data_IF_952048831196
#
_entry.id   IF_952048831196
#
_cell.length_a   1.000
_cell.length_b   1.000
_cell.length_c   1.000
_cell.angle_alpha   90.00
_cell.angle_beta   90.00
_cell.angle_gamma   90.00
#
_symmetry.space_group_name_H-M   'P 1'
#
loop_
_entity.id
_entity.type
_entity.pdbx_description
1 polymer ?
#
# COMPACT_ATOMS: atom_id res chain seq x y z
N UNK A 1 -48.87 4.62 -17.50
CA UNK A 1 -47.19 4.04 -16.68
C UNK A 1 -46.40 4.80 -16.88
N UNK A 2 -46.28 6.10 -15.91
CA UNK A 2 -45.36 6.91 -15.20
C UNK A 2 -43.66 7.29 -16.56
N UNK A 3 -43.46 7.86 -16.73
CA UNK A 3 -41.96 7.92 -17.57
C UNK A 3 -41.18 7.67 -16.89
N UNK A 4 -41.37 8.07 -14.98
CA UNK A 4 -40.25 7.78 -14.19
C UNK A 4 -39.94 5.81 -14.08
N UNK A 5 -40.89 5.28 -14.33
CA UNK A 5 -40.84 4.13 -14.16
C UNK A 5 -40.18 3.66 -15.05
N UNK A 6 -40.24 4.20 -16.54
CA UNK A 6 -38.96 3.43 -18.21
C UNK A 6 -37.60 3.94 -17.31
N UNK A 7 -37.34 5.09 -17.11
CA UNK A 7 -36.25 5.50 -16.53
C UNK A 7 -35.33 4.69 -15.95
N UNK A 8 -35.78 4.59 -14.25
CA UNK A 8 -35.56 3.49 -13.50
C UNK A 8 -35.10 2.03 -13.78
N UNK A 9 -36.06 1.80 -14.97
CA UNK A 9 -35.65 0.28 -15.42
C UNK A 9 -34.79 0.49 -16.45
N UNK A 10 -33.89 1.60 -17.37
CA UNK A 10 -33.24 1.73 -18.16
C UNK A 10 -32.04 2.29 -17.48
N UNK A 11 -32.08 2.58 -16.46
CA UNK A 11 -31.02 3.03 -15.81
C UNK A 11 -30.45 1.49 -14.54
N UNK A 12 -31.53 0.73 -14.47
CA UNK A 12 -31.10 -0.46 -13.65
C UNK A 12 -30.33 -1.43 -14.52
N UNK A 13 -31.18 -1.69 -15.95
CA UNK A 13 -30.17 -2.23 -16.96
C UNK A 13 -28.92 -2.00 -17.66
N UNK A 14 -29.19 -0.68 -17.76
CA UNK A 14 -27.47 -0.30 -17.56
C UNK A 14 -26.09 -1.28 -16.75
N UNK A 15 -26.87 -0.37 -15.50
CA UNK A 15 -25.79 -0.94 -14.92
C UNK A 15 -25.56 -2.54 -14.45
N UNK A 16 -26.62 -3.36 -14.90
CA UNK A 16 -26.30 -4.40 -14.81
C UNK A 16 -25.99 -5.40 -15.98
N UNK A 17 -25.94 -4.24 -17.15
CA UNK A 17 -24.74 -4.59 -18.27
C UNK A 17 -23.50 -4.08 -18.20
N UNK A 18 -23.40 -3.42 -17.30
CA UNK A 18 -21.61 -3.22 -16.99
C UNK A 18 -21.20 -3.72 -15.43
N UNK A 19 -21.92 -4.06 -14.93
CA UNK A 19 -21.24 -5.33 -13.74
C UNK A 19 -21.01 -6.72 -14.67
N UNK A 20 -21.19 -6.97 -15.48
CA UNK A 20 -20.16 -8.18 -16.22
C UNK A 20 -18.90 -7.57 -16.85
N UNK A 21 -19.01 -6.24 -17.89
CA UNK A 21 -17.34 -6.12 -18.23
C UNK A 21 -16.47 -5.55 -16.84
N UNK A 22 -17.13 -4.74 -15.41
CA UNK A 22 -16.66 -4.66 -14.67
C UNK A 22 -16.19 -5.42 -14.24
N UNK A 23 -17.14 -6.45 -13.68
CA UNK A 23 -16.83 -7.83 -12.95
C UNK A 23 -15.53 -8.70 -13.44
N UNK A 24 -15.42 -8.47 -14.58
CA UNK A 24 -14.47 -9.51 -15.64
C UNK A 24 -13.52 -8.78 -15.43
N UNK A 25 -13.06 -7.12 -15.90
CA UNK A 25 -12.09 -6.40 -15.62
C UNK A 25 -11.20 -6.61 -13.94
N UNK A 26 -12.34 -6.55 -13.32
CA UNK A 26 -11.92 -6.80 -12.10
C UNK A 26 -11.26 -8.23 -11.67
N UNK A 27 -11.62 -9.35 -12.34
CA UNK A 27 -10.70 -10.68 -12.24
C UNK A 27 -9.59 -10.49 -12.96
N UNK A 28 -9.77 -10.19 -14.20
CA UNK A 28 -8.21 -10.06 -15.23
C UNK A 28 -7.22 -8.96 -14.20
N UNK A 29 -7.58 -8.25 -13.53
CA UNK A 29 -6.43 -7.05 -13.03
C UNK A 29 -6.64 -7.96 -11.45
N UNK A 30 -7.41 -9.02 -10.78
CA UNK A 30 -6.83 -9.62 -9.75
C UNK A 30 -5.80 -10.58 -10.07
N UNK A 31 -5.81 -11.47 -11.27
CA UNK A 31 -4.94 -12.05 -11.36
C UNK A 31 -3.56 -11.89 -11.76
N UNK A 32 -3.12 -10.16 -12.64
CA UNK A 32 -2.19 -9.74 -12.63
C UNK A 32 -1.41 -9.61 -11.07
N UNK A 33 -2.60 -8.74 -9.98
CA UNK A 33 -1.96 -8.33 -9.35
C UNK A 33 -1.65 -10.13 -8.16
N UNK A 34 -2.14 -11.17 -8.37
CA UNK A 34 -1.32 -12.35 -7.89
C UNK A 34 -0.16 -12.45 -8.76
N UNK A 35 -0.34 -12.41 -10.06
CA UNK A 35 1.50 -12.73 -10.66
C UNK A 35 1.77 -11.81 -9.83
N UNK A 36 2.00 -10.52 -10.05
CA UNK A 36 3.04 -9.46 -9.83
C UNK A 36 3.34 -9.58 -7.98
N UNK A 37 2.09 -9.91 -7.06
CA UNK A 37 2.79 -10.65 -5.69
C UNK A 37 3.42 -11.86 -5.43
N UNK A 38 3.08 -12.85 -6.38
CA UNK A 38 4.19 -13.92 -6.34
C UNK A 38 5.97 -13.70 -6.84
N UNK A 39 5.84 -13.22 -7.96
CA UNK A 39 6.68 -12.73 -8.88
C UNK A 39 7.85 -11.87 -7.93
N UNK A 40 7.35 -10.58 -7.32
CA UNK A 40 8.13 -9.61 -6.22
C UNK A 40 8.08 -10.36 -4.73
N UNK A 41 7.97 -11.17 -4.77
CA UNK A 41 8.15 -12.21 -3.36
C UNK A 41 7.50 -11.87 -2.11
N UNK A 42 6.36 -11.24 -2.84
CA UNK A 42 5.67 -10.10 -1.26
C UNK A 42 5.35 -10.84 -0.22
N UNK A 43 5.38 -12.23 0.05
CA UNK A 43 5.24 -13.13 0.69
C UNK A 43 6.19 -12.62 1.90
N UNK A 44 5.87 -12.69 3.41
CA UNK A 44 6.33 -12.47 4.45
C UNK A 44 7.76 -13.70 4.12
N UNK A 45 8.90 -13.04 4.27
CA UNK A 45 10.07 -13.75 4.52
C UNK A 45 9.86 -15.46 5.75
N UNK A 46 11.23 -16.40 5.04
CA UNK A 46 10.78 -17.19 6.08
C UNK A 46 11.87 -16.87 7.43
N UNK A 47 11.79 -18.06 8.57
CA UNK A 47 12.37 -17.41 9.56
C UNK A 47 14.41 -17.29 9.31
N UNK A 48 14.77 -18.59 8.43
CA UNK A 48 15.95 -18.24 8.22
C UNK A 48 16.48 -17.02 7.52
N UNK A 49 15.36 -16.67 6.54
CA UNK A 49 15.87 -15.33 5.80
C UNK A 49 15.94 -14.24 6.52
N UNK A 50 14.99 -14.27 7.65
CA UNK A 50 14.88 -13.13 8.77
C UNK A 50 16.37 -12.76 9.76
N UNK A 51 16.90 -14.39 9.90
CA UNK A 51 17.89 -13.90 10.22
C UNK A 51 19.00 -13.84 9.73
N UNK A 52 19.21 -14.31 8.32
CA UNK A 52 20.09 -13.26 6.75
C UNK A 52 19.82 -12.39 6.95
N UNK A 53 18.60 -11.33 7.26
CA UNK A 53 18.66 -9.92 6.81
C UNK A 53 19.25 -9.68 8.53
N UNK A 54 19.05 -10.03 9.10
CA UNK A 54 19.48 -9.36 11.04
C UNK A 54 20.91 -9.44 10.80
N UNK A 55 21.78 -10.16 10.59
CA UNK A 55 22.95 -10.54 9.84
C UNK A 55 23.56 -9.54 9.11
N UNK A 56 23.18 -9.43 8.02
CA UNK A 56 23.57 -9.05 7.01
C UNK A 56 23.60 -6.83 7.47
N UNK A 57 22.33 -6.58 8.10
CA UNK A 57 21.83 -5.41 8.75
C UNK A 57 23.06 -4.81 10.59
N UNK A 58 23.04 -5.85 11.03
CA UNK A 58 24.47 -5.28 12.00
C UNK A 58 25.86 -5.56 11.35
N UNK A 59 26.09 -6.40 10.21
CA UNK A 59 27.28 -5.50 9.54
C UNK A 59 26.91 -4.17 8.41
N UNK A 60 25.98 -4.28 8.02
CA UNK A 60 25.73 -2.76 7.56
C UNK A 60 26.25 -1.36 8.23
N UNK A 61 25.46 -2.03 9.89
CA UNK A 61 25.94 -0.90 10.69
C UNK A 61 27.62 -0.70 11.40
N UNK A 62 28.13 -1.46 11.68
CA UNK A 62 29.10 -1.93 11.70
C UNK A 62 30.49 -1.11 10.76
N UNK A 63 29.58 -1.11 9.48
CA UNK A 63 30.35 -0.94 8.16
C UNK A 63 30.16 0.39 7.88
N UNK A 64 28.93 1.18 8.25
CA UNK A 64 28.59 2.12 8.15
C UNK A 64 29.56 3.16 9.27
N UNK A 65 29.74 2.48 10.78
CA UNK A 65 30.74 3.86 10.91
C UNK A 65 32.13 3.61 11.10
N UNK A 66 32.73 2.98 9.72
CA UNK A 66 33.88 3.42 9.09
C UNK A 66 33.87 4.66 8.15
N UNK A 67 34.85 5.51 8.24
CA UNK A 67 34.78 6.72 7.54
C UNK A 67 35.12 5.96 5.97
N UNK A 68 35.56 4.68 5.59
CA UNK A 68 35.98 4.48 4.44
C UNK A 68 34.90 3.74 3.29
N UNK A 69 34.08 3.62 4.36
CA UNK A 69 32.78 3.16 3.49
C UNK A 69 31.72 4.05 2.71
N UNK A 70 31.92 5.15 3.26
CA UNK A 70 30.68 6.41 2.61
C UNK A 70 32.18 7.18 1.41
N UNK A 71 33.04 6.76 1.63
CA UNK A 71 34.40 7.08 0.26
C UNK A 71 34.46 6.40 -0.81
N UNK A 72 34.27 5.16 -0.88
CA UNK A 72 33.76 4.54 -2.25
C UNK A 72 32.80 4.11 -2.44
N UNK A 73 31.48 4.96 -2.09
CA UNK A 73 30.16 5.11 -2.58
C UNK A 73 29.75 5.51 -3.84
N UNK A 74 29.69 4.59 -5.05
CA UNK A 74 29.00 5.72 -6.62
C UNK A 74 27.59 6.04 -6.07
N UNK A 75 27.70 7.17 -7.53
CA UNK A 75 26.43 8.26 -7.46
C UNK A 75 25.25 7.13 -7.10
N UNK A 76 25.00 6.02 -7.94
CA UNK A 76 23.95 4.83 -9.13
C UNK A 76 24.07 4.29 -7.47
N UNK A 77 24.96 4.01 -6.63
CA UNK A 77 24.00 3.25 -5.30
C UNK A 77 23.59 3.95 -4.37
N UNK A 78 23.97 5.83 -4.07
CA UNK A 78 23.62 6.42 -3.26
C UNK A 78 21.59 6.75 -3.82
N UNK A 79 21.58 6.47 -5.04
CA UNK A 79 20.61 6.80 -5.78
C UNK A 79 19.53 5.50 -5.31
N UNK A 80 20.08 4.15 -5.54
CA UNK A 80 19.18 2.97 -5.56
C UNK A 80 19.03 2.97 -4.13
N UNK A 81 19.78 3.24 -2.96
CA UNK A 81 19.70 2.94 -1.74
C UNK A 81 18.58 4.55 -1.33
N UNK A 82 18.08 5.40 -1.45
CA UNK A 82 17.65 6.47 -1.28
C UNK A 82 16.34 5.82 -1.60
N UNK A 83 16.22 5.42 -2.78
CA UNK A 83 14.94 4.51 -3.93
C UNK A 83 14.35 3.64 -2.84
N UNK A 84 15.40 2.59 -2.56
CA UNK A 84 15.21 1.88 -1.80
C UNK A 84 14.16 2.04 -0.15
N UNK A 85 14.97 3.05 0.49
CA UNK A 85 14.69 3.83 1.83
C UNK A 85 13.39 4.49 1.80
N UNK A 86 12.88 5.20 0.38
CA UNK A 86 11.66 5.95 0.29
C UNK A 86 10.46 4.99 -0.18
N UNK A 87 10.81 3.46 -0.70
CA UNK A 87 9.85 2.27 -0.48
C UNK A 87 9.78 1.76 0.76
N UNK A 88 10.78 1.67 1.37
CA UNK A 88 10.49 1.53 3.22
C UNK A 88 9.54 2.12 3.37
N UNK A 89 10.08 3.34 3.57
CA UNK A 89 8.53 4.87 4.31
C UNK A 89 7.45 5.14 3.82
N UNK A 90 7.18 4.08 2.46
CA UNK A 90 5.72 4.18 1.96
C UNK A 90 5.52 2.93 2.60
N UNK A 91 5.85 2.09 2.73
CA UNK A 91 5.62 0.89 3.80
C UNK A 91 4.89 1.09 4.70
N UNK A 92 5.84 1.84 5.83
CA UNK A 92 5.55 1.87 6.80
C UNK A 92 4.24 3.19 7.12
N UNK A 93 4.22 4.07 5.92
CA UNK A 93 2.92 4.52 6.01
C UNK A 93 1.33 4.46 5.95
N UNK A 94 2.02 3.05 4.46
CA UNK A 94 0.61 1.86 4.61
C UNK A 94 0.15 1.07 5.71
N UNK A 95 1.48 0.91 6.41
CA UNK A 95 1.16 -0.28 7.77
C UNK A 95 0.80 0.91 8.89
N UNK A 96 0.81 2.13 8.99
CA UNK A 96 0.20 3.22 10.06
C UNK A 96 -1.31 3.31 9.36
N UNK A 97 -1.51 3.53 8.19
CA UNK A 97 -2.81 3.41 7.94
C UNK A 97 -3.80 2.10 8.27
N UNK A 98 -3.39 1.16 7.80
CA UNK A 98 -3.65 -0.17 8.57
C UNK A 98 -3.78 -0.01 9.95
N UNK A 99 -2.92 0.03 10.69
CA UNK A 99 -3.07 0.23 11.94
C UNK A 99 -3.98 1.19 12.64
N UNK A 100 -3.98 2.17 11.91
CA UNK A 100 -5.17 3.24 12.63
C UNK A 100 -6.77 2.64 12.12
N UNK A 101 -6.62 1.81 10.86
CA UNK A 101 -8.48 2.27 10.14
C UNK A 101 -8.53 3.13 9.51
N UNK A 102 -7.62 4.47 9.59
CA UNK A 102 -8.26 5.04 9.00
C UNK A 102 -6.97 5.92 7.78
N UNK A 103 -8.07 6.42 6.67
CA UNK A 103 -6.93 7.47 5.41
C UNK A 103 -6.49 8.18 5.37
N UNK A 104 -7.08 9.31 6.11
CA UNK A 104 -6.92 10.68 6.10
C UNK A 104 -7.20 11.01 7.82
N UNK A 105 -5.89 11.28 8.83
CA UNK A 105 -6.29 12.25 9.70
C UNK A 105 -6.58 11.04 10.63
N UNK A 106 -6.55 11.28 12.23
CA UNK A 106 -7.49 11.05 13.38
C UNK A 106 -8.45 11.25 13.23
N UNK A 107 -9.73 10.37 13.51
CA UNK A 107 -11.27 10.64 13.93
C UNK A 107 -11.28 10.96 15.32
N UNK A 108 -10.60 12.26 15.56
CA UNK A 108 -11.01 12.78 16.75
C UNK A 108 -12.45 13.06 16.75
N UNK A 109 -13.43 13.05 17.81
CA UNK A 109 -14.45 13.75 18.03
C UNK A 109 -14.48 15.22 17.87
N UNK A 110 -14.37 16.44 17.03
CA UNK A 110 -14.38 17.52 16.93
C UNK A 110 -15.20 17.63 18.10
N UNK A 111 -14.93 18.97 18.69
CA UNK A 111 -14.88 19.91 20.29
C UNK A 111 -16.17 20.31 19.77
N UNK A 112 -17.24 20.46 18.70
CA UNK A 112 -18.50 20.58 18.11
C UNK A 112 -19.82 19.49 19.11
N UNK A 113 -19.14 18.33 19.53
CA UNK A 113 -20.11 17.18 20.13
C UNK A 113 -20.95 17.36 21.59
N UNK A 114 -19.77 18.92 22.40
CA UNK A 114 -20.19 19.04 23.39
C UNK A 114 -20.68 20.41 23.76
N UNK A 115 -21.86 21.22 22.88
CA UNK A 115 -22.24 22.45 22.19
C UNK A 115 -24.10 22.04 22.36
N UNK A 116 -24.45 20.85 22.48
CA UNK A 116 -25.65 20.25 22.41
C UNK A 116 -26.65 19.57 23.51
N UNK A 117 -26.14 20.00 24.67
CA UNK A 117 -26.84 19.85 26.22
C UNK A 117 -26.60 21.04 26.94
N UNK A 118 -27.43 22.10 26.50
CA UNK A 118 -27.88 22.98 28.02
C UNK A 118 -29.21 23.85 27.05
#
# INVERSE_FOLDING_TARGET
MNTVTKAISTSASTASKLSGPILYNAKVAGQIAKQVYVREGMAPPSGAQIETAKDAALKFLWDARSFNTWKNISKDQYLTAGLVAAEAYAFFMVGEIIGRRNFVGYNVKSVEDHHAHH
#
